data_IF_094751958789
#
_entry.id   IF_094751958789
#
_cell.length_a   1.000
_cell.length_b   1.000
_cell.length_c   1.000
_cell.angle_alpha   90.00
_cell.angle_beta   90.00
_cell.angle_gamma   90.00
#
_symmetry.space_group_name_H-M   'P 1'
#
loop_
_entity.id
_entity.type
_entity.pdbx_description
1 polymer ?
#
# COMPACT_ATOMS: atom_id res chain seq x y z
N UNK A 1 -32.69 2.35 -6.36
CA UNK A 1 -32.95 3.66 -5.21
C UNK A 1 -31.85 4.03 -4.75
N UNK A 2 -31.31 3.03 -3.92
CA UNK A 2 -30.04 2.99 -2.76
C UNK A 2 -28.57 3.13 -3.78
N UNK A 3 -28.16 2.43 -4.73
CA UNK A 3 -27.86 2.95 -5.50
C UNK A 3 -27.11 4.27 -6.19
N UNK A 4 -28.31 4.36 -6.72
CA UNK A 4 -28.10 6.17 -6.93
C UNK A 4 -28.00 7.10 -6.31
N UNK A 5 -28.75 6.61 -4.84
CA UNK A 5 -28.23 7.59 -3.43
C UNK A 5 -26.50 7.42 -3.03
N UNK A 6 -26.43 6.03 -3.61
CA UNK A 6 -24.91 6.10 -2.70
C UNK A 6 -23.93 6.85 -3.84
N UNK A 7 -24.17 7.41 -5.22
CA UNK A 7 -23.78 7.50 -6.08
C UNK A 7 -23.51 9.16 -6.05
N UNK A 8 -24.93 9.72 -6.04
CA UNK A 8 -24.84 10.80 -5.65
C UNK A 8 -23.63 11.94 -4.10
N UNK A 9 -23.53 10.86 -3.50
CA UNK A 9 -23.25 11.24 -2.26
C UNK A 9 -21.72 10.81 -2.37
N UNK A 10 -20.92 9.78 -3.28
CA UNK A 10 -19.75 9.49 -3.66
C UNK A 10 -18.92 10.41 -4.33
N UNK A 11 -19.81 11.39 -5.60
CA UNK A 11 -19.43 11.99 -6.41
C UNK A 11 -19.65 13.41 -6.10
N UNK A 12 -20.03 13.58 -5.03
CA UNK A 12 -20.27 15.21 -4.66
C UNK A 12 -19.03 15.58 -3.85
N UNK A 13 -18.49 16.56 -4.51
CA UNK A 13 -17.40 16.98 -3.52
C UNK A 13 -17.49 17.77 -2.47
N UNK A 14 -18.69 18.26 -2.23
CA UNK A 14 -18.62 18.60 -0.80
C UNK A 14 -19.98 17.98 0.17
N UNK A 15 -19.65 16.75 -0.05
CA UNK A 15 -20.39 15.49 0.83
C UNK A 15 -19.20 14.92 1.38
N UNK A 16 -19.33 14.82 3.13
CA UNK A 16 -18.31 14.21 3.42
C UNK A 16 -18.06 12.72 3.29
N UNK A 17 -18.72 11.94 2.53
CA UNK A 17 -18.64 10.88 1.86
C UNK A 17 -17.65 10.96 0.39
N UNK A 18 -17.60 11.46 -0.20
CA UNK A 18 -16.61 12.35 -1.35
C UNK A 18 -15.05 11.60 -1.46
N UNK A 19 -15.32 10.34 -2.57
CA UNK A 19 -14.31 9.27 -3.30
C UNK A 19 -13.65 8.60 -1.63
N UNK A 20 -14.56 8.84 -0.93
CA UNK A 20 -14.33 8.44 0.51
C UNK A 20 -14.01 6.40 0.68
N UNK A 21 -13.38 5.80 1.87
CA UNK A 21 -13.88 4.53 2.18
C UNK A 21 -15.43 4.64 2.74
N UNK A 22 -15.29 2.57 2.92
CA UNK A 22 -16.73 2.46 4.01
C UNK A 22 -16.77 2.84 4.73
N UNK A 23 -15.87 3.25 5.35
CA UNK A 23 -17.18 3.94 7.06
C UNK A 23 -16.97 5.30 6.80
N UNK A 24 -16.12 6.17 6.04
CA UNK A 24 -17.01 7.26 5.41
C UNK A 24 -18.64 7.73 5.10
N UNK A 25 -18.81 6.75 3.80
CA UNK A 25 -19.70 6.39 3.14
C UNK A 25 -20.88 6.04 3.96
N UNK A 26 -20.43 5.12 5.02
CA UNK A 26 -21.16 4.69 6.15
C UNK A 26 -21.56 5.69 7.32
N UNK A 27 -21.06 6.24 7.90
CA UNK A 27 -21.23 7.48 8.67
C UNK A 27 -21.91 8.29 8.34
N UNK A 28 -21.86 9.09 6.79
CA UNK A 28 -22.41 9.62 6.16
C UNK A 28 -23.93 9.56 5.31
N UNK A 29 -24.11 8.17 5.33
CA UNK A 29 -25.40 7.55 5.22
C UNK A 29 -26.18 7.47 6.67
N UNK A 30 -25.94 6.94 7.38
CA UNK A 30 -26.05 7.11 8.85
C UNK A 30 -26.60 8.48 9.17
N UNK A 31 -25.98 9.32 9.48
CA UNK A 31 -25.99 10.98 9.88
C UNK A 31 -27.26 11.46 9.15
N UNK A 32 -27.60 11.15 7.74
CA UNK A 32 -28.71 11.45 6.73
C UNK A 32 -29.97 10.48 6.83
N UNK A 33 -30.04 9.25 7.48
CA UNK A 33 -30.92 8.92 8.19
C UNK A 33 -31.90 8.25 6.74
N UNK A 34 -31.91 8.56 5.61
CA UNK A 34 -32.66 8.60 4.80
C UNK A 34 -32.64 6.72 4.08
N UNK A 35 -31.71 6.24 4.95
CA UNK A 35 -31.69 4.92 4.34
C UNK A 35 -30.79 3.93 4.97
N UNK A 36 -31.40 2.80 5.47
CA UNK A 36 -30.69 1.56 6.36
C UNK A 36 -29.65 0.71 5.51
N UNK A 37 -28.28 1.40 5.19
CA UNK A 37 -27.59 0.64 4.26
C UNK A 37 -26.41 -0.44 5.14
N UNK A 38 -26.41 -1.66 5.01
CA UNK A 38 -25.15 -2.38 5.73
C UNK A 38 -23.89 -2.12 5.07
N UNK A 39 -22.63 -1.45 6.05
CA UNK A 39 -21.67 -1.89 5.11
C UNK A 39 -21.09 -2.51 4.52
N UNK A 40 -21.54 -3.75 4.02
CA UNK A 40 -21.09 -5.08 3.28
C UNK A 40 -21.78 -4.54 1.63
N UNK A 41 -23.08 -4.29 1.85
CA UNK A 41 -23.71 -3.16 0.42
C UNK A 41 -22.75 -2.18 0.26
N UNK A 42 -22.33 -1.12 1.20
CA UNK A 42 -21.33 -0.15 0.52
C UNK A 42 -20.14 -0.42 0.19
N UNK A 43 -19.67 -1.56 0.58
CA UNK A 43 -18.58 -2.48 0.22
C UNK A 43 -18.63 -2.47 -0.91
N UNK A 44 -19.52 -3.58 -1.55
CA UNK A 44 -19.72 -4.20 -2.58
C UNK A 44 -20.12 -3.41 -3.89
N UNK A 45 -21.04 -2.08 -3.51
CA UNK A 45 -21.25 -1.12 -4.59
C UNK A 45 -19.74 -0.24 -4.30
N UNK A 46 -19.02 0.23 -4.05
CA UNK A 46 -17.24 0.88 -3.68
C UNK A 46 -16.73 0.25 -4.58
N UNK A 47 -16.71 -1.45 -4.61
CA UNK A 47 -16.00 -2.30 -5.64
C UNK A 47 -15.86 -2.04 -7.38
N UNK A 48 -17.32 -1.82 -7.52
CA UNK A 48 -18.16 -1.32 -8.39
C UNK A 48 -17.78 0.24 -9.04
N UNK A 49 -16.61 0.95 -8.29
CA UNK A 49 -16.75 2.23 -8.86
C UNK A 49 -14.97 2.41 -8.64
N UNK A 50 -14.99 3.04 -10.58
CA UNK A 50 -12.99 2.59 -10.46
C UNK A 50 -13.15 3.92 -9.91
N UNK A 51 -13.18 4.91 -9.33
CA UNK A 51 -12.20 5.92 -8.62
C UNK A 51 -12.10 5.26 -7.50
N UNK A 52 -12.64 4.39 -6.85
CA UNK A 52 -12.35 3.67 -5.77
C UNK A 52 -11.29 2.28 -5.74
N UNK A 53 -11.49 1.90 -6.77
CA UNK A 53 -10.94 0.22 -7.34
C UNK A 53 -9.40 0.99 -7.61
N UNK A 54 -9.51 2.05 -8.63
CA UNK A 54 -7.57 2.28 -8.81
C UNK A 54 -7.23 2.83 -7.90
N UNK A 55 -7.62 3.55 -6.94
CA UNK A 55 -6.77 4.47 -5.92
C UNK A 55 -6.73 3.54 -4.48
N UNK A 56 -7.53 2.17 -4.52
CA UNK A 56 -7.19 1.81 -3.10
C UNK A 56 -6.11 0.62 -3.55
N UNK A 57 -5.08 0.73 -2.43
CA UNK A 57 -4.30 -0.11 -3.06
C UNK A 57 -4.76 -1.30 -2.41
N UNK A 58 -4.47 -2.30 -3.26
CA UNK A 58 -4.54 -3.58 -2.38
C UNK A 58 -3.60 -4.60 -2.31
N UNK A 59 -3.50 -4.33 -1.28
CA UNK A 59 -3.07 -5.69 -0.16
C UNK A 59 -2.11 -7.15 -0.09
N UNK A 60 -2.05 -7.61 -0.83
CA UNK A 60 -1.90 -9.28 -0.81
C UNK A 60 -0.82 -9.53 0.17
N UNK A 61 -1.13 -10.23 1.15
CA UNK A 61 -0.17 -10.88 1.99
C UNK A 61 -0.08 -12.57 1.56
N UNK A 62 1.07 -12.45 1.03
CA UNK A 62 1.86 -13.42 0.49
C UNK A 62 2.71 -14.56 1.43
N UNK A 63 3.04 -15.56 1.26
CA UNK A 63 3.98 -16.55 2.45
C UNK A 63 5.39 -16.37 1.45
N UNK A 64 6.08 -15.32 2.27
CA UNK A 64 7.78 -15.60 1.93
C UNK A 64 8.26 -16.24 2.52
N UNK A 65 9.65 -16.99 1.94
CA UNK A 65 10.68 -18.17 2.27
C UNK A 65 11.26 -17.26 3.41
N UNK A 66 11.20 -17.69 4.33
CA UNK A 66 12.22 -17.73 5.74
C UNK A 66 13.88 -17.73 5.48
N UNK A 67 14.37 -17.08 5.34
CA UNK A 67 16.16 -17.12 4.91
C UNK A 67 16.30 -18.26 6.58
N UNK A 68 16.71 -19.89 6.19
CA UNK A 68 17.45 -20.28 7.60
C UNK A 68 18.88 -20.81 7.10
N UNK A 69 19.81 -20.06 7.82
CA UNK A 69 21.29 -20.16 7.48
C UNK A 69 21.68 -21.19 8.82
N UNK A 70 22.44 -21.71 8.10
CA UNK A 70 22.43 -22.92 8.57
C UNK A 70 24.07 -22.96 9.38
N UNK A 71 25.40 -22.24 9.45
CA UNK A 71 26.62 -21.70 9.95
C UNK A 71 27.03 -20.47 9.13
N UNK A 72 28.30 -20.08 10.27
CA UNK A 72 28.96 -18.85 9.39
C UNK A 72 29.36 -19.40 8.01
N UNK A 73 29.36 -18.28 7.16
CA UNK A 73 29.84 -18.47 5.97
C UNK A 73 28.75 -18.97 4.85
N UNK A 74 28.21 -19.90 5.48
CA UNK A 74 26.93 -20.38 4.59
C UNK A 74 25.93 -19.65 3.11
N UNK A 75 25.97 -18.59 3.76
CA UNK A 75 25.37 -17.27 2.77
C UNK A 75 25.32 -16.27 3.10
N UNK A 76 25.97 -15.70 1.67
CA UNK A 76 25.92 -14.45 1.68
C UNK A 76 25.43 -13.42 0.60
N UNK A 77 24.69 -12.34 1.76
CA UNK A 77 24.45 -11.32 0.84
C UNK A 77 24.90 -10.25 -0.11
N UNK A 78 24.93 -9.77 -1.09
CA UNK A 78 25.85 -9.02 -1.91
C UNK A 78 24.69 -7.77 -2.53
N UNK A 79 24.90 -6.28 -2.54
CA UNK A 79 24.57 -5.68 -3.19
C UNK A 79 25.27 -4.52 -4.01
N UNK A 80 24.55 -3.46 -4.74
CA UNK A 80 25.42 -2.61 -4.92
C UNK A 80 25.37 -1.53 -4.59
N UNK A 81 25.60 -0.41 -4.10
CA UNK A 81 25.64 1.01 -3.82
C UNK A 81 25.93 1.75 -4.90
N UNK A 82 25.08 2.47 -5.77
CA UNK A 82 25.24 3.89 -6.70
C UNK A 82 25.28 5.02 -6.34
N UNK A 83 26.54 5.60 -5.72
CA UNK A 83 26.91 7.02 -6.06
C UNK A 83 27.78 7.95 -6.65
N UNK A 84 27.05 7.52 -7.87
CA UNK A 84 27.56 8.17 -9.17
C UNK A 84 27.64 9.67 -9.35
N UNK A 85 26.31 10.23 -8.69
CA UNK A 85 26.65 12.00 -8.21
C UNK A 85 27.50 12.34 -7.20
N UNK A 86 27.70 11.31 -6.16
CA UNK A 86 28.95 11.68 -5.43
C UNK A 86 30.46 11.38 -5.38
N UNK A 87 30.44 11.26 -6.66
CA UNK A 87 32.32 10.53 -7.20
C UNK A 87 33.08 11.70 -6.86
N UNK A 88 32.58 12.96 -7.08
CA UNK A 88 33.67 14.03 -6.80
C UNK A 88 34.24 14.07 -5.72
N UNK A 89 32.95 13.79 -4.93
CA UNK A 89 33.21 13.80 -3.05
C UNK A 89 34.28 12.45 -2.89
N UNK A 90 34.07 11.51 -3.30
CA UNK A 90 34.13 10.55 -2.93
C UNK A 90 35.43 9.44 -4.08
N UNK A 91 36.67 10.63 -4.38
CA UNK A 91 37.91 10.00 -5.28
C UNK A 91 37.41 9.55 -6.55
N UNK A 92 36.33 9.81 -6.92
CA UNK A 92 35.90 9.32 -8.09
C UNK A 92 35.74 7.88 -8.23
N UNK A 93 34.92 7.03 -7.38
CA UNK A 93 34.44 5.96 -7.17
C UNK A 93 33.27 6.37 -7.06
N UNK A 94 32.14 5.51 -8.26
CA UNK A 94 30.64 5.71 -8.75
C UNK A 94 29.92 4.50 -7.24
N UNK A 95 30.60 3.41 -7.67
CA UNK A 95 29.73 2.05 -6.84
C UNK A 95 30.43 1.82 -5.72
N UNK A 96 29.74 1.36 -4.53
CA UNK A 96 30.31 0.22 -3.64
C UNK A 96 29.55 -1.09 -3.50
N UNK A 97 30.75 -1.89 -3.75
CA UNK A 97 30.17 -3.48 -3.49
C UNK A 97 29.61 -3.42 -1.79
N UNK A 98 28.82 -3.46 -1.27
CA UNK A 98 28.41 -4.18 0.13
C UNK A 98 28.49 -5.93 -0.14
N UNK A 99 29.01 -6.36 0.85
CA UNK A 99 28.69 -8.10 0.98
C UNK A 99 28.87 -8.36 2.25
N UNK A 100 27.41 -8.70 2.71
CA UNK A 100 27.39 -9.33 4.18
C UNK A 100 27.13 -10.70 4.38
N UNK A 101 27.92 -11.12 5.34
CA UNK A 101 27.64 -12.71 5.94
C UNK A 101 26.31 -12.39 6.75
N UNK A 102 25.36 -13.34 6.45
CA UNK A 102 23.69 -13.61 6.38
C UNK A 102 23.57 -13.93 8.12
N UNK A 103 24.50 -14.62 8.49
CA UNK A 103 24.60 -14.64 9.98
C UNK A 103 25.11 -14.22 10.92
N UNK A 104 26.12 -13.97 10.94
CA UNK A 104 27.15 -12.68 12.03
C UNK A 104 26.84 -11.49 11.31
N UNK A 105 27.04 -11.12 10.33
CA UNK A 105 26.45 -9.70 10.14
C UNK A 105 27.98 -8.89 9.74
N UNK A 106 28.68 -9.66 9.55
CA UNK A 106 30.10 -8.84 9.52
C UNK A 106 30.12 -8.52 7.65
N UNK A 107 30.48 -7.26 7.51
CA UNK A 107 31.43 -6.87 5.96
C UNK A 107 32.14 -5.98 6.46
#
# INVERSE_FOLDING_TARGET
>A
MSEKYLSQIYYDPESPASFGGVDSVYRAVKNEGKYEISRNKIRQWLQKQDAYSLHKPVRYRFRRNRGIVGAMDDEWEADLVIMDSLSQQNNGYKYVLTVIDVLNKYA
#
